data_IF_246522464640
#
_entry.id   IF_246522464640
#
_cell.length_a   1.000
_cell.length_b   1.000
_cell.length_c   1.000
_cell.angle_alpha   90.00
_cell.angle_beta   90.00
_cell.angle_gamma   90.00
#
_symmetry.space_group_name_H-M   'P 1'
#
loop_
_entity.id
_entity.type
_entity.pdbx_description
1 polymer ?
#
# COMPACT_ATOMS: atom_id res chain seq x y z
N UNK A 1 0.02 1.66 -17.68
CA UNK A 1 -0.10 1.24 -18.95
C UNK A 1 0.90 1.22 -20.01
N UNK A 2 1.22 2.84 -20.06
CA UNK A 2 2.39 3.15 -21.18
C UNK A 2 3.32 2.92 -20.68
N UNK A 3 3.89 3.11 -19.16
CA UNK A 3 4.63 2.79 -18.53
C UNK A 3 5.09 0.94 -18.98
N UNK A 4 4.13 0.38 -18.83
CA UNK A 4 4.71 -0.81 -19.24
C UNK A 4 4.79 -1.22 -20.80
N UNK A 5 4.18 -0.87 -21.35
CA UNK A 5 4.71 -0.73 -22.97
C UNK A 5 5.98 -0.37 -23.28
N UNK A 6 6.39 0.88 -22.62
CA UNK A 6 7.99 1.59 -22.72
C UNK A 6 8.99 0.74 -21.96
N UNK A 7 8.77 -0.43 -21.16
CA UNK A 7 9.53 -1.25 -20.62
C UNK A 7 9.74 -2.13 -21.32
N UNK A 8 8.20 -2.79 -21.68
CA UNK A 8 8.19 -4.09 -23.04
C UNK A 8 9.38 -3.90 -24.25
N UNK A 9 9.27 -2.76 -24.48
CA UNK A 9 10.19 -2.42 -25.94
C UNK A 9 11.93 -2.20 -25.14
N UNK A 10 12.11 -1.55 -24.02
CA UNK A 10 13.20 -1.29 -23.56
C UNK A 10 14.01 -2.94 -23.21
N UNK A 11 13.48 -3.94 -22.89
CA UNK A 11 13.26 -4.60 -22.18
C UNK A 11 13.16 -4.65 -20.89
N UNK A 12 12.49 -5.96 -20.29
CA UNK A 12 12.30 -5.85 -18.56
C UNK A 12 12.60 -7.52 -18.47
N UNK A 13 12.04 -7.76 -17.05
CA UNK A 13 11.87 -9.05 -16.18
C UNK A 13 10.89 -9.38 -15.42
N UNK A 14 9.79 -8.79 -16.30
CA UNK A 14 7.96 -9.07 -15.77
C UNK A 14 7.66 -9.85 -16.41
N UNK A 15 7.07 -10.52 -15.86
CA UNK A 15 5.95 -11.26 -16.49
C UNK A 15 5.16 -11.40 -16.79
N UNK A 16 3.69 -11.85 -17.64
CA UNK A 16 2.72 -11.52 -18.08
C UNK A 16 2.20 -11.34 -16.35
N UNK A 17 2.17 -12.06 -15.29
CA UNK A 17 1.00 -12.05 -13.92
C UNK A 17 1.85 -10.88 -13.37
N UNK A 18 3.21 -10.59 -13.61
CA UNK A 18 3.69 -9.17 -12.59
C UNK A 18 2.92 -8.27 -13.19
N UNK A 19 3.02 -8.22 -14.56
CA UNK A 19 1.79 -6.99 -15.20
C UNK A 19 0.49 -6.98 -14.49
N UNK A 20 0.08 -8.37 -14.22
CA UNK A 20 -1.25 -7.95 -13.85
C UNK A 20 -1.59 -7.83 -12.07
N UNK A 21 -0.61 -8.68 -11.54
CA UNK A 21 -0.22 -8.24 -10.15
C UNK A 21 -0.02 -6.66 -9.54
N UNK A 22 0.69 -5.83 -10.32
CA UNK A 22 1.21 -4.69 -10.44
C UNK A 22 -0.23 -3.87 -10.62
N UNK A 23 -1.47 -4.21 -11.45
CA UNK A 23 -2.04 -3.43 -12.00
C UNK A 23 -3.49 -3.84 -10.74
N UNK A 24 -3.43 -5.11 -10.74
CA UNK A 24 -4.42 -5.45 -9.18
C UNK A 24 -4.02 -4.79 -7.58
N UNK A 25 -2.66 -4.84 -7.73
CA UNK A 25 -1.80 -3.87 -6.02
C UNK A 25 -2.48 -2.53 -6.62
N UNK A 26 -2.06 -1.62 -7.59
CA UNK A 26 -2.74 -0.32 -7.99
C UNK A 26 -4.24 -0.47 -7.61
N UNK A 27 -4.81 -1.32 -8.23
CA UNK A 27 -6.42 -1.11 -7.68
C UNK A 27 -7.16 -1.21 -5.84
N UNK A 28 -6.34 -1.98 -5.85
CA UNK A 28 -6.51 -2.34 -4.00
C UNK A 28 -6.01 -1.33 -3.27
N UNK A 29 -4.79 -0.72 -3.45
CA UNK A 29 -4.38 0.53 -3.04
C UNK A 29 -5.16 1.63 -2.91
N UNK A 30 -5.59 2.05 -3.96
CA UNK A 30 -6.53 2.97 -4.76
C UNK A 30 -8.15 3.11 -3.44
N UNK A 31 -8.25 1.95 -3.46
CA UNK A 31 -9.99 1.40 -2.35
C UNK A 31 -9.27 1.51 -0.70
N UNK A 32 -7.94 1.11 -0.75
CA UNK A 32 -7.81 1.42 0.59
C UNK A 32 -7.45 2.71 0.83
N UNK A 33 -6.91 3.39 0.25
CA UNK A 33 -6.86 4.67 0.35
C UNK A 33 -8.35 5.70 0.42
N UNK A 34 -9.01 5.27 -0.68
CA UNK A 34 -10.36 6.01 -0.86
C UNK A 34 -11.30 5.57 0.41
N UNK A 35 -10.95 4.59 0.86
CA UNK A 35 -12.09 4.06 2.11
C UNK A 35 -11.62 5.08 3.82
N UNK A 36 -9.80 4.61 3.74
CA UNK A 36 -9.60 5.74 4.68
C UNK A 36 -9.76 7.20 4.66
N UNK A 37 -9.87 7.70 3.37
CA UNK A 37 -10.25 9.26 3.59
C UNK A 37 -11.62 8.98 3.54
N UNK A 38 -12.59 8.37 2.88
CA UNK A 38 -13.95 8.78 3.39
C UNK A 38 -14.05 8.79 4.96
N UNK A 39 -13.96 7.36 5.34
CA UNK A 39 -13.62 7.28 6.72
C UNK A 39 -13.68 8.33 7.88
N UNK A 40 -12.27 9.20 7.65
CA UNK A 40 -12.07 9.93 8.41
C UNK A 40 -12.55 11.13 8.44
N UNK A 41 -13.08 11.39 6.96
CA UNK A 41 -14.46 12.35 6.53
C UNK A 41 -15.23 12.14 7.47
N UNK A 42 -16.09 10.63 7.76
CA UNK A 42 -17.61 10.82 8.00
C UNK A 42 -17.51 11.03 10.14
N UNK A 43 -15.93 10.83 10.38
CA UNK A 43 -16.10 11.11 11.78
C UNK A 43 -14.93 12.34 12.26
N UNK A 44 -14.39 12.64 11.37
CA UNK A 44 -13.77 14.44 11.98
C UNK A 44 -14.06 15.27 10.67
N UNK A 45 -14.64 15.14 9.84
CA UNK A 45 -14.13 16.47 8.62
C UNK A 45 -15.67 16.55 8.13
N UNK A 46 -16.37 17.76 8.16
CA UNK A 46 -17.66 17.95 8.01
C UNK A 46 -17.68 18.98 6.70
N UNK A 47 -16.60 19.38 6.17
CA UNK A 47 -16.54 20.22 4.85
C UNK A 47 -16.07 19.66 3.76
N UNK A 48 -16.44 19.62 2.62
CA UNK A 48 -15.57 19.84 1.37
C UNK A 48 -14.11 19.94 1.79
N UNK A 49 -13.91 21.22 1.63
CA UNK A 49 -12.73 22.37 1.59
C UNK A 49 -11.71 21.17 2.94
N UNK A 50 -12.44 20.89 3.86
CA UNK A 50 -11.59 20.32 4.86
C UNK A 50 -11.20 18.96 4.18
N UNK A 51 -11.83 18.52 3.91
CA UNK A 51 -11.81 17.34 3.28
C UNK A 51 -10.77 16.97 2.02
N UNK A 52 -10.92 17.74 1.32
CA UNK A 52 -9.58 17.91 0.42
C UNK A 52 -8.32 18.62 0.93
N UNK A 53 -8.30 19.74 1.68
CA UNK A 53 -7.19 19.94 2.11
C UNK A 53 -6.35 18.64 3.11
N UNK A 54 -7.00 17.73 3.90
CA UNK A 54 -6.66 16.44 4.48
C UNK A 54 -6.26 15.58 3.66
N UNK A 55 -7.03 15.24 2.71
CA UNK A 55 -6.31 14.42 1.47
C UNK A 55 -5.13 14.78 0.83
N UNK A 56 -5.20 16.51 0.52
CA UNK A 56 -4.19 16.80 -0.02
C UNK A 56 -2.76 16.73 0.77
N UNK A 57 -2.33 16.87 1.82
CA UNK A 57 -1.43 17.04 2.94
C UNK A 57 -0.94 15.29 3.28
N UNK A 58 -2.15 14.43 3.31
CA UNK A 58 -1.53 13.01 3.73
C UNK A 58 -1.04 12.21 2.39
N UNK A 59 -1.73 12.58 1.14
CA UNK A 59 -0.89 12.72 -0.23
C UNK A 59 0.48 12.90 -0.37
N UNK A 60 0.83 14.31 0.04
CA UNK A 60 2.56 14.73 0.38
C UNK A 60 3.07 13.88 1.06
N UNK A 61 2.62 13.51 2.29
CA UNK A 61 3.23 12.95 3.81
C UNK A 61 3.57 11.27 3.40
N UNK A 62 2.33 10.58 2.76
CA UNK A 62 1.88 9.23 2.51
C UNK A 62 3.44 8.60 1.76
N UNK A 63 3.76 9.37 0.84
CA UNK A 63 4.69 9.02 -0.47
C UNK A 63 6.05 8.85 0.68
N UNK A 64 6.36 9.52 1.42
CA UNK A 64 7.57 9.47 2.10
C UNK A 64 7.95 8.58 3.32
N UNK A 65 6.63 8.59 3.51
CA UNK A 65 6.19 7.38 5.04
C UNK A 65 5.78 5.84 4.48
N UNK A 66 5.37 5.62 3.48
CA UNK A 66 4.98 3.93 3.11
C UNK A 66 6.37 3.64 2.10
N UNK A 67 7.57 4.31 2.64
CA UNK A 67 9.00 4.13 2.18
C UNK A 67 8.61 3.71 0.79
N UNK A 68 7.89 4.45 -0.23
CA UNK A 68 7.95 4.63 -1.74
C UNK A 68 9.31 5.33 -2.44
N UNK A 69 9.90 6.59 -1.66
CA UNK A 69 10.92 6.97 -2.18
C UNK A 69 12.39 6.15 -0.95
N UNK A 70 12.13 5.85 0.16
CA UNK A 70 13.61 5.07 0.61
C UNK A 70 12.77 3.68 1.24
N UNK A 71 13.66 2.80 0.82
CA UNK A 71 13.27 1.30 1.73
C UNK A 71 12.96 1.61 3.68
N UNK A 72 11.99 0.92 3.64
CA UNK A 72 11.24 0.94 5.20
C UNK A 72 12.06 0.73 6.05
N UNK A 73 13.45 0.19 5.66
CA UNK A 73 14.71 -0.86 6.49
C UNK A 73 15.69 0.45 6.83
N UNK A 74 15.70 1.49 5.74
CA UNK A 74 16.67 2.83 6.25
C UNK A 74 16.13 3.57 7.09
N UNK A 75 14.64 3.44 7.47
CA UNK A 75 14.37 4.72 8.55
C UNK A 75 14.69 4.15 10.14
N UNK A 76 14.36 4.85 10.76
CA UNK A 76 14.61 4.53 12.51
C UNK A 76 13.43 3.02 12.50
N UNK A 77 13.71 2.12 13.77
CA UNK A 77 12.97 1.39 14.44
C UNK A 77 11.47 2.53 14.58
N UNK A 78 11.33 3.01 15.01
CA UNK A 78 10.20 3.73 15.73
C UNK A 78 8.98 4.12 14.62
N UNK A 79 10.21 4.81 13.30
CA UNK A 79 9.28 5.33 12.49
C UNK A 79 8.83 3.85 11.53
N UNK A 80 9.55 2.55 11.67
CA UNK A 80 9.55 1.55 10.38
C UNK A 80 8.13 1.21 11.35
N UNK A 81 7.88 0.99 12.92
CA UNK A 81 6.78 0.85 13.04
C UNK A 81 5.75 1.20 12.82
N UNK A 82 5.70 2.81 12.82
CA UNK A 82 4.60 3.73 11.99
C UNK A 82 3.92 3.26 11.14
N UNK A 83 4.67 2.81 10.09
CA UNK A 83 4.46 2.64 8.83
C UNK A 83 4.28 1.64 8.75
N UNK A 84 4.01 0.34 9.30
CA UNK A 84 3.31 -0.88 9.15
C UNK A 84 2.01 -0.45 9.92
N UNK A 85 1.41 0.55 9.95
CA UNK A 85 -0.27 0.89 10.29
C UNK A 85 -0.59 1.43 9.20
N UNK A 86 -0.28 2.03 7.71
CA UNK A 86 -0.49 2.18 6.83
C UNK A 86 -0.64 1.01 5.66
N UNK A 87 -1.24 0.86 5.01
CA UNK A 87 -1.74 0.23 4.36
C UNK A 87 -0.92 0.48 2.85
N UNK A 88 -0.79 1.71 2.86
CA UNK A 88 0.12 2.15 1.61
C UNK A 88 1.48 1.58 1.87
N UNK A 89 2.17 1.12 2.70
CA UNK A 89 3.70 0.32 3.07
C UNK A 89 3.31 -1.09 2.24
N UNK A 90 2.02 -2.01 2.59
CA UNK A 90 2.05 -3.23 2.07
C UNK A 90 2.29 -3.10 0.60
N UNK A 91 1.53 -2.19 0.08
CA UNK A 91 1.54 -1.71 -1.26
C UNK A 91 2.74 -1.32 -1.88
N UNK A 92 3.52 -0.23 -1.32
CA UNK A 92 4.81 -0.40 -1.94
C UNK A 92 5.57 -1.67 -2.02
N UNK A 93 5.48 -2.57 -0.39
CA UNK A 93 6.46 -3.09 -0.52
C UNK A 93 6.17 -4.80 -1.90
N UNK A 94 4.69 -4.58 -2.15
CA UNK A 94 4.15 -5.39 -3.41
C UNK A 94 4.90 -4.91 -4.66
N UNK A 95 4.87 -3.70 -5.28
CA UNK A 95 5.55 -3.03 -6.20
C UNK A 95 6.86 -3.75 -5.92
N UNK A 96 7.80 -3.28 -5.33
CA UNK A 96 9.20 -3.40 -5.11
C UNK A 96 9.65 -4.89 -5.55
N UNK A 97 8.82 -6.33 -4.93
CA UNK A 97 9.05 -7.46 -5.13
C UNK A 97 8.51 -7.95 -6.84
N UNK A 98 7.90 -7.21 -7.39
CA UNK A 98 7.18 -7.36 -8.71
C UNK A 98 8.09 -6.95 -9.78
N UNK A 99 8.76 -5.65 -9.39
CA UNK A 99 9.67 -5.16 -10.19
C UNK A 99 10.84 -5.42 -10.12
N UNK A 100 11.38 -5.90 -8.84
CA UNK A 100 12.80 -6.01 -8.57
C UNK A 100 12.76 -7.61 -8.40
N UNK A 101 12.02 -8.76 -8.43
CA UNK A 101 12.40 -9.91 -8.32
C UNK A 101 12.70 -10.58 -9.45
N UNK A 102 12.72 -10.54 -10.67
CA UNK A 102 12.74 -11.29 -12.20
C UNK A 102 14.84 -10.35 -12.17
N UNK A 103 14.51 -9.40 -12.23
CA UNK A 103 16.10 -8.88 -11.85
C UNK A 103 17.21 -9.34 -10.86
N UNK A 104 16.63 -9.58 -9.68
CA UNK A 104 17.62 -10.14 -8.67
C UNK A 104 17.66 -11.65 -8.70
N UNK A 105 16.70 -12.44 -9.94
CA UNK A 105 17.14 -13.54 -10.23
C UNK A 105 18.20 -13.92 -11.46
N UNK A 106 18.74 -13.08 -11.99
CA UNK A 106 18.93 -13.09 -13.12
C UNK A 106 20.92 -12.60 -12.32
N UNK A 107 20.80 -12.46 -11.11
CA UNK A 107 22.56 -12.14 -10.12
C UNK A 107 22.96 -13.17 -9.86
N UNK A 108 24.14 -13.34 -10.10
CA UNK A 108 24.58 -14.61 -10.42
C UNK A 108 25.78 -15.26 -9.09
N UNK A 109 25.09 -14.34 -8.07
CA UNK A 109 25.35 -14.78 -6.60
C UNK A 109 24.36 -15.40 -5.34
N UNK A 110 23.86 -15.48 -4.48
CA UNK A 110 23.34 -16.29 -3.49
C UNK A 110 22.97 -14.73 -2.51
N UNK A 111 24.78 -14.46 -1.75
CA UNK A 111 24.65 -13.43 -1.06
C UNK A 111 24.15 -11.92 -1.48
N UNK A 112 24.69 -11.67 -2.80
CA UNK A 112 24.57 -10.83 -3.62
C UNK A 112 22.63 -10.18 -3.71
N UNK A 113 21.82 -11.32 -3.66
CA UNK A 113 20.42 -11.08 -4.16
C UNK A 113 19.98 -11.13 -2.40
N UNK A 114 20.39 -11.46 -1.56
CA UNK A 114 19.66 -11.13 0.12
C UNK A 114 20.30 -9.76 0.25
N UNK A 115 21.45 -9.57 0.15
CA UNK A 115 21.74 -8.26 0.35
C UNK A 115 20.88 -7.17 -0.76
N UNK A 116 20.83 -7.31 -1.57
CA UNK A 116 19.81 -6.39 -2.14
C UNK A 116 18.17 -6.58 -2.01
N UNK A 117 17.74 -7.97 -1.53
CA UNK A 117 16.90 -7.69 -1.30
C UNK A 117 16.34 -7.32 0.13
N UNK A 118 17.75 -7.19 1.11
CA UNK A 118 17.17 -6.39 2.25
C UNK A 118 18.01 -4.70 2.11
N UNK A 119 18.50 -4.80 1.69
CA UNK A 119 18.27 -3.51 1.32
C UNK A 119 17.52 -2.67 0.81
N UNK A 120 16.62 -2.86 -0.34
CA UNK A 120 15.52 -2.17 -0.99
C UNK A 120 13.95 -2.82 -0.19
N UNK A 121 14.45 -3.51 1.32
CA UNK A 121 13.28 -3.63 1.24
C UNK A 121 12.35 -4.72 0.19
N UNK A 122 12.65 -5.80 -0.10
CA UNK A 122 11.92 -6.48 -1.23
C UNK A 122 11.51 -7.70 0.01
N UNK A 123 11.58 -8.09 1.08
CA UNK A 123 10.92 -8.90 1.85
C UNK A 123 10.99 -7.72 3.21
N UNK A 124 9.30 -7.38 3.68
CA UNK A 124 9.51 -6.35 4.76
C UNK A 124 9.82 -7.02 5.90
N UNK A 125 10.45 -6.43 6.65
CA UNK A 125 10.93 -6.59 8.54
C UNK A 125 8.86 -5.66 9.06
N UNK A 126 8.60 -7.28 9.94
CA UNK A 126 7.29 -6.75 10.70
C UNK A 126 7.58 -7.03 11.91
N UNK A 127 8.16 -6.27 12.73
CA UNK A 127 8.40 -6.56 14.10
C UNK A 127 9.18 -7.48 14.92
N UNK A 128 10.61 -7.62 13.85
CA UNK A 128 11.89 -8.18 14.01
C UNK A 128 11.64 -9.48 13.35
N UNK A 129 10.74 -9.48 11.89
CA UNK A 129 10.48 -10.71 11.22
C UNK A 129 10.52 -10.38 9.97
N UNK A 130 11.32 -10.94 9.35
CA UNK A 130 10.95 -10.70 7.68
C UNK A 130 10.16 -12.20 6.84
N UNK A 131 9.12 -11.19 6.67
CA UNK A 131 7.64 -11.65 5.65
C UNK A 131 7.82 -11.06 4.39
N UNK A 132 7.76 -12.60 4.20
CA UNK A 132 8.04 -12.62 2.12
C UNK A 132 6.71 -11.66 1.67
N UNK A 133 6.52 -11.30 0.46
CA UNK A 133 5.54 -11.00 -0.75
C UNK A 133 4.14 -11.18 -0.35
N UNK A 134 3.96 -12.40 -0.62
CA UNK A 134 2.52 -13.50 -0.22
C UNK A 134 1.90 -12.79 1.57
N UNK A 135 2.50 -13.32 2.23
CA UNK A 135 2.49 -12.32 3.50
C UNK A 135 1.95 -10.42 3.16
N UNK A 136 2.62 -9.43 3.20
CA UNK A 136 2.34 -8.68 2.56
C UNK A 136 1.13 -8.21 2.04
N UNK A 137 0.76 -9.37 0.96
CA UNK A 137 -0.37 -8.97 -0.34
C UNK A 137 -1.96 -9.68 0.51
N UNK A 138 -1.65 -10.62 1.92
CA UNK A 138 -2.44 -10.80 2.38
C UNK A 138 -3.02 -9.97 3.33
N UNK A 139 -2.16 -9.45 3.75
CA UNK A 139 -2.52 -8.25 5.14
C UNK A 139 -2.96 -6.96 4.15
N UNK A 140 -2.35 -6.47 3.28
CA UNK A 140 -3.04 -5.78 2.26
C UNK A 140 -4.31 -5.62 2.16
N UNK A 141 -4.58 -6.87 1.18
CA UNK A 141 -6.19 -7.65 1.39
C UNK A 141 -7.14 -7.33 2.36
N UNK A 142 -6.48 -7.97 3.38
CA UNK A 142 -6.95 -7.99 4.82
C UNK A 142 -7.73 -6.60 5.29
N UNK A 143 -6.49 -6.01 5.38
CA UNK A 143 -7.20 -4.53 5.77
C UNK A 143 -7.87 -3.81 5.12
N UNK A 144 -7.64 -4.08 3.98
CA UNK A 144 -8.49 -2.88 2.93
C UNK A 144 -10.09 -3.87 2.71
N UNK A 145 -10.57 -4.97 3.57
CA UNK A 145 -11.53 -5.51 3.15
C UNK A 145 -11.92 -5.33 4.69
N UNK A 146 -11.38 -5.25 5.67
CA UNK A 146 -11.60 -4.88 7.14
C UNK A 146 -12.04 -2.81 6.75
N UNK A 147 -11.42 -2.30 6.49
CA UNK A 147 -11.73 -0.72 6.60
C UNK A 147 -13.14 -0.54 5.53
N UNK A 148 -13.18 -1.45 4.60
CA UNK A 148 -14.23 -1.34 3.61
C UNK A 148 -15.89 -2.06 4.20
N UNK A 149 -15.63 -2.84 4.88
CA UNK A 149 -16.23 -3.60 6.64
C UNK A 149 -16.61 -2.35 7.46
N UNK A 150 -16.32 -1.84 7.94
CA UNK A 150 -16.19 -0.74 9.05
C UNK A 150 -16.60 0.12 8.44
N UNK A 151 -16.59 0.73 6.99
CA UNK A 151 -17.17 1.91 6.08
C UNK A 151 -18.56 1.44 5.72
N UNK A 152 -18.79 0.06 5.27
CA UNK A 152 -19.94 0.08 5.67
C UNK A 152 -21.09 -0.45 6.99
N UNK A 153 -20.45 -1.00 7.77
CA UNK A 153 -21.26 -0.79 8.78
C UNK A 153 -21.54 0.26 9.28
N UNK A 154 -20.31 1.53 9.85
CA UNK A 154 -20.46 3.01 9.74
C UNK A 154 -22.22 3.84 9.33
N UNK A 155 -22.12 3.54 7.66
CA UNK A 155 -22.60 4.06 6.83
C UNK A 155 -24.47 3.75 7.49
N UNK A 156 -24.57 2.04 7.62
CA UNK A 156 -25.79 1.97 7.66
C UNK A 156 -26.01 2.05 9.28
N UNK A 157 -25.38 2.51 10.28
CA UNK A 157 -26.02 2.82 11.81
C UNK A 157 -25.96 4.56 11.43
N UNK A 158 -25.46 5.07 10.39
CA UNK A 158 -25.72 6.70 10.50
C UNK A 158 -27.24 6.81 9.90
N UNK A 159 -27.36 5.89 8.56
CA UNK A 159 -28.96 5.81 7.93
C UNK A 159 -29.79 5.66 8.75
N UNK A 160 -29.66 4.38 9.72
CA UNK A 160 -30.70 3.71 10.49
C UNK A 160 -31.17 5.28 11.65
N UNK A 161 -30.21 6.01 12.20
CA UNK A 161 -29.73 6.92 13.09
C UNK A 161 -30.65 7.86 12.14
N UNK A 162 -30.64 8.86 11.36
CA UNK A 162 -31.12 9.64 10.16
C UNK A 162 -32.94 9.54 9.98
N UNK A 163 -33.00 7.82 10.05
CA UNK A 163 -34.41 7.50 9.70
C UNK A 163 -35.68 7.75 10.87
N UNK A 164 -34.44 7.42 12.71
CA UNK A 164 -34.96 7.19 13.33
C UNK A 164 -35.41 8.80 14.04
N UNK A 165 -34.94 9.73 13.63
CA UNK A 165 -35.22 11.22 13.68
C UNK A 165 -35.90 11.75 12.93
N UNK A 166 -36.32 11.80 12.10
CA UNK A 166 -36.90 12.00 11.25
C UNK A 166 -38.41 11.35 11.16
N UNK A 167 -38.88 10.80 11.79
CA UNK A 167 -39.74 10.10 12.23
C UNK A 167 -40.69 10.77 13.61
#
# INVERSE_FOLDING_TARGET
>A
CLAFIYLAITGWYLTAADVFAAIGNTLLSIISVSVLATLASLTFIKTEGAHSGFVGILSAAIGFLIGAYMPVSTFPTAIQYVTLFLPGTYSAGIFRSIFMEGAIAELGFEPVREGIREAYSVNMDFFGKTIGVDIIAVILVSVTVLLFAAYAVIQIILVKKNKFFNK
#
